data_IF_251817762610
#
_entry.id   IF_251817762610
#
_cell.length_a   1.000
_cell.length_b   1.000
_cell.length_c   1.000
_cell.angle_alpha   90.00
_cell.angle_beta   90.00
_cell.angle_gamma   90.00
#
_symmetry.space_group_name_H-M   'P 1'
#
loop_
_entity.id
_entity.type
_entity.pdbx_description
1 polymer ?
#
# COMPACT_ATOMS: atom_id res chain seq x y z
N UNK A 1 -15.87 -17.12 0.73
CA UNK A 1 -14.96 -15.54 1.43
C UNK A 1 -15.26 -15.18 -0.36
N UNK A 2 -15.48 -13.73 -0.57
CA UNK A 2 -15.49 -13.00 -1.46
C UNK A 2 -14.03 -12.86 -2.11
N UNK A 3 -13.42 -12.57 -3.08
CA UNK A 3 -12.29 -12.05 -3.41
C UNK A 3 -11.75 -10.55 -2.92
N UNK A 4 -10.76 -11.04 -1.88
CA UNK A 4 -10.12 -9.49 -1.52
C UNK A 4 -9.37 -9.31 -2.64
N UNK A 5 -9.88 -7.71 -2.99
CA UNK A 5 -9.02 -6.96 -3.57
C UNK A 5 -7.88 -5.69 -3.14
N UNK A 6 -7.06 -5.66 -3.40
CA UNK A 6 -6.16 -4.73 -2.59
C UNK A 6 -5.63 -4.01 -4.02
N UNK A 7 -5.48 -2.75 -3.44
CA UNK A 7 -5.01 -1.71 -4.20
C UNK A 7 -3.23 -1.62 -3.84
N UNK A 8 -2.52 -1.11 -4.74
CA UNK A 8 -0.96 -1.06 -4.83
C UNK A 8 -0.97 0.35 -5.37
N UNK A 9 -0.34 1.67 -4.14
CA UNK A 9 -0.20 2.87 -4.55
C UNK A 9 1.49 2.69 -5.09
N UNK A 10 1.91 3.18 -6.26
CA UNK A 10 3.38 2.87 -6.57
C UNK A 10 3.79 1.90 -7.27
N UNK A 11 4.22 2.09 -8.72
CA UNK A 11 4.45 0.72 -9.31
C UNK A 11 6.21 1.27 -9.70
N UNK A 12 6.63 2.02 -8.70
CA UNK A 12 8.22 1.81 -9.06
C UNK A 12 8.77 0.37 -8.42
N UNK A 13 10.50 0.29 -7.80
CA UNK A 13 11.21 -0.83 -7.41
C UNK A 13 10.34 -1.75 -6.74
N UNK A 14 9.64 -1.40 -5.37
CA UNK A 14 8.85 -1.77 -4.73
C UNK A 14 7.81 -1.98 -5.01
N UNK A 15 6.86 -1.31 -5.19
CA UNK A 15 5.53 -1.70 -5.83
C UNK A 15 5.42 -2.93 -6.49
N UNK A 16 6.21 -2.81 -7.64
CA UNK A 16 6.32 -3.95 -8.49
C UNK A 16 6.10 -5.20 -7.71
N UNK A 17 6.93 -5.47 -6.31
CA UNK A 17 7.10 -6.82 -5.77
C UNK A 17 5.73 -7.18 -5.29
N UNK A 18 5.39 -5.61 -4.32
CA UNK A 18 4.26 -6.29 -3.83
C UNK A 18 2.64 -6.73 -5.08
N UNK A 19 2.97 -5.86 -6.58
CA UNK A 19 2.08 -6.10 -7.28
C UNK A 19 2.30 -7.66 -7.81
N UNK A 20 3.28 -7.93 -7.62
CA UNK A 20 3.52 -9.60 -8.74
C UNK A 20 3.03 -10.03 -7.42
N UNK A 21 3.01 -10.24 -5.70
CA UNK A 21 2.62 -11.38 -5.19
C UNK A 21 1.27 -11.03 -4.61
N UNK A 22 0.61 -9.93 -4.67
CA UNK A 22 -0.42 -9.66 -5.28
C UNK A 22 -1.34 -10.47 -5.97
N UNK A 23 -0.98 -10.62 -7.12
CA UNK A 23 -1.46 -10.65 -8.45
C UNK A 23 -1.37 -12.24 -8.36
N UNK A 24 -0.06 -13.09 -8.09
CA UNK A 24 0.04 -14.48 -7.58
C UNK A 24 -1.11 -15.11 -6.49
N UNK A 25 -1.27 -14.36 -5.50
CA UNK A 25 -2.15 -14.79 -4.26
C UNK A 25 -3.67 -14.12 -4.46
N UNK A 26 -4.09 -13.63 -6.12
CA UNK A 26 -5.28 -13.44 -6.83
C UNK A 26 -5.95 -12.11 -5.81
N UNK A 27 -5.03 -11.50 -5.26
CA UNK A 27 -5.56 -9.97 -4.59
C UNK A 27 -5.63 -9.26 -5.20
N UNK A 28 -4.80 -8.92 -5.88
CA UNK A 28 -4.52 -7.86 -6.93
C UNK A 28 -5.71 -7.21 -7.36
N UNK A 29 -6.12 -6.23 -6.79
CA UNK A 29 -7.25 -5.16 -7.39
C UNK A 29 -7.77 -4.15 -8.07
N UNK A 30 -5.97 -3.31 -8.02
CA UNK A 30 -5.55 -1.79 -8.81
C UNK A 30 -4.34 -1.83 -8.80
N UNK A 31 -3.87 -0.98 -9.24
CA UNK A 31 -2.74 0.06 -9.41
C UNK A 31 -2.32 1.65 -9.49
N UNK A 32 -2.60 2.24 -8.76
CA UNK A 32 -2.02 4.03 -8.64
C UNK A 32 -0.34 4.74 -9.03
N UNK A 33 -0.56 5.10 -10.01
CA UNK A 33 0.69 5.49 -10.34
C UNK A 33 0.73 6.65 -11.39
N UNK A 34 1.29 8.04 -10.80
CA UNK A 34 0.64 8.50 -11.54
C UNK A 34 1.68 9.05 -13.08
N UNK A 35 2.83 8.31 -13.21
CA UNK A 35 3.52 8.11 -14.25
C UNK A 35 3.11 6.89 -15.41
N UNK A 36 2.38 7.74 -16.56
CA UNK A 36 1.50 6.80 -17.29
C UNK A 36 2.76 5.67 -18.38
N UNK A 37 3.95 5.80 -18.51
CA UNK A 37 4.24 4.65 -18.55
C UNK A 37 4.83 3.60 -17.76
N UNK A 38 4.42 3.64 -16.39
CA UNK A 38 4.97 2.95 -15.56
C UNK A 38 3.14 2.15 -15.50
N UNK A 39 1.79 2.63 -15.75
CA UNK A 39 0.67 2.27 -15.75
C UNK A 39 0.82 1.28 -16.70
N UNK A 40 1.30 1.74 -18.17
CA UNK A 40 1.42 0.80 -19.46
C UNK A 40 2.61 -0.48 -18.97
N UNK A 41 2.74 -0.52 -18.84
CA UNK A 41 3.85 -1.74 -18.21
C UNK A 41 3.34 -2.40 -16.98
N UNK A 42 2.48 -2.05 -16.21
CA UNK A 42 1.65 -2.55 -15.28
C UNK A 42 0.14 -3.31 -16.32
N UNK A 43 -0.09 -2.52 -16.93
CA UNK A 43 -1.38 -3.12 -17.73
C UNK A 43 -0.52 -4.41 -19.16
N UNK A 44 0.61 -4.21 -19.38
CA UNK A 44 0.80 -5.16 -20.37
C UNK A 44 0.88 -6.73 -19.67
N UNK A 45 2.06 -6.53 -18.28
CA UNK A 45 2.15 -7.33 -17.57
C UNK A 45 0.50 -8.37 -17.16
N UNK A 46 -0.69 -7.11 -16.55
CA UNK A 46 -0.81 -7.91 -15.72
C UNK A 46 -2.69 -7.62 -16.39
N UNK A 47 -2.88 -7.67 -17.70
CA UNK A 47 -4.17 -6.72 -18.50
C UNK A 47 -5.63 -6.56 -18.17
N UNK A 48 -5.56 -7.39 -16.75
CA UNK A 48 -6.71 -7.63 -16.25
C UNK A 48 -6.85 -6.59 -14.94
N UNK A 49 -5.50 -6.09 -14.60
CA UNK A 49 -5.85 -5.07 -13.64
C UNK A 49 -6.13 -3.55 -13.66
N UNK A 50 -7.15 -2.79 -12.82
CA UNK A 50 -7.06 -1.60 -13.19
C UNK A 50 -5.86 -1.03 -12.78
N UNK A 51 -6.18 0.43 -13.53
CA UNK A 51 -4.74 1.34 -13.26
C UNK A 51 -5.41 2.66 -13.20
N UNK A 52 -4.77 3.54 -12.33
CA UNK A 52 -5.00 4.51 -11.88
C UNK A 52 -4.04 5.56 -12.27
N UNK A 53 -4.06 7.06 -12.73
CA UNK A 53 -3.17 8.24 -12.13
C UNK A 53 -2.86 8.60 -10.95
N UNK A 54 -4.86 8.56 -10.01
CA UNK A 54 -4.43 9.17 -9.17
C UNK A 54 -4.97 8.52 -7.53
N UNK A 55 -5.23 8.46 -6.76
CA UNK A 55 -5.74 8.07 -5.34
C UNK A 55 -6.83 8.59 -5.69
N UNK A 56 -7.23 9.34 -5.76
CA UNK A 56 -8.46 10.45 -5.62
C UNK A 56 -9.43 9.25 -7.16
N UNK A 57 -8.93 8.83 -8.13
CA UNK A 57 -9.26 8.06 -9.29
C UNK A 57 -9.89 6.52 -8.27
N UNK A 58 -9.04 6.22 -7.73
CA UNK A 58 -8.72 4.77 -7.33
C UNK A 58 -9.73 4.61 -6.18
N UNK A 59 -10.30 5.50 -5.76
CA UNK A 59 -11.46 6.05 -4.67
C UNK A 59 -12.74 5.53 -5.31
N UNK A 60 -12.61 5.83 -6.28
CA UNK A 60 -14.38 5.24 -7.02
C UNK A 60 -14.56 4.08 -7.31
N UNK A 61 -13.65 3.11 -7.05
CA UNK A 61 -13.63 1.74 -7.13
C UNK A 61 -12.98 1.27 -5.28
N UNK A 62 -14.55 0.26 -4.82
CA UNK A 62 -13.52 -0.44 -3.31
C UNK A 62 -12.98 -1.11 -3.50
N UNK A 63 -11.99 -0.77 -2.65
CA UNK A 63 -10.65 -1.79 -2.05
C UNK A 63 -10.46 -2.24 -0.69
N UNK A 64 -10.30 -3.26 -0.68
CA UNK A 64 -10.49 -4.08 0.83
C UNK A 64 -9.18 -3.76 1.63
N UNK A 65 -7.80 -3.49 0.97
CA UNK A 65 -6.97 -2.57 1.45
C UNK A 65 -6.06 -2.00 0.39
N UNK A 66 -4.96 -1.27 1.13
CA UNK A 66 -3.83 -0.29 0.52
C UNK A 66 -2.54 -0.68 0.65
N UNK A 67 -1.67 -0.88 -0.32
CA UNK A 67 0.00 -0.73 -0.08
C UNK A 67 0.24 0.46 -0.59
N UNK A 68 0.56 1.13 0.20
CA UNK A 68 1.53 2.41 -0.03
C UNK A 68 3.07 1.89 -0.55
N UNK A 69 3.51 1.94 -1.59
CA UNK A 69 5.29 1.56 -1.91
C UNK A 69 5.36 2.90 -2.85
N UNK A 70 5.03 4.34 -2.17
CA UNK A 70 5.98 5.28 -2.78
C UNK A 70 6.80 5.88 -2.04
N UNK A 71 7.81 6.97 -3.10
CA UNK A 71 8.83 7.98 -1.58
C UNK A 71 8.16 8.02 -0.32
N UNK A 72 8.85 8.30 0.89
CA UNK A 72 8.54 8.30 1.77
C UNK A 72 7.98 9.56 2.18
N UNK A 73 7.86 10.66 1.54
CA UNK A 73 7.85 11.99 1.77
C UNK A 73 5.79 11.96 1.57
N UNK A 74 5.61 10.68 0.68
CA UNK A 74 3.88 11.24 0.29
C UNK A 74 3.53 9.90 1.51
N UNK A 75 3.95 9.39 2.40
CA UNK A 75 3.56 8.28 2.88
C UNK A 75 2.50 9.11 4.20
N UNK A 76 2.77 10.17 4.63
CA UNK A 76 1.81 10.83 5.53
C UNK A 76 0.70 11.00 4.83
N UNK A 77 0.48 11.60 3.93
CA UNK A 77 -0.75 11.85 3.16
C UNK A 77 -1.61 11.10 2.73
N UNK A 78 -0.84 10.04 1.70
CA UNK A 78 -1.86 8.64 1.64
C UNK A 78 -2.31 8.01 2.50
N UNK A 79 -1.43 7.75 3.73
CA UNK A 79 -1.81 6.92 4.75
C UNK A 79 -3.26 7.59 5.72
N UNK A 80 -3.07 8.89 5.40
CA UNK A 80 -4.53 9.44 5.70
C UNK A 80 -5.49 9.59 5.52
N UNK A 81 -5.61 9.77 4.02
CA UNK A 81 -6.39 9.84 2.89
C UNK A 81 -7.23 8.84 3.02
N UNK A 82 -6.42 7.05 2.89
CA UNK A 82 -7.47 6.15 2.93
C UNK A 82 -7.44 6.62 4.51
N UNK A 83 -6.60 5.73 5.75
CA UNK A 83 -7.37 6.06 6.79
C UNK A 83 -8.82 6.62 7.17
N UNK A 84 -8.95 7.48 6.16
CA UNK A 84 -10.04 8.48 6.59
C UNK A 84 -11.35 7.60 5.89
N UNK A 85 -11.10 6.81 4.69
CA UNK A 85 -11.66 5.94 4.22
C UNK A 85 -12.26 5.01 4.69
N UNK A 86 -11.40 4.99 6.06
CA UNK A 86 -11.58 3.49 6.89
C UNK A 86 -11.30 2.13 6.41
N UNK A 87 -10.78 2.73 5.71
CA UNK A 87 -9.94 1.33 4.57
C UNK A 87 -8.29 0.51 5.49
N UNK A 88 -8.03 -0.55 5.88
CA UNK A 88 -6.93 -1.53 5.95
C UNK A 88 -5.93 -0.48 5.01
N UNK A 89 -4.37 -0.51 5.70
CA UNK A 89 -2.97 0.02 4.46
C UNK A 89 -2.11 -0.69 5.26
N UNK A 90 -1.08 -0.95 4.49
CA UNK A 90 0.34 -1.10 4.36
C UNK A 90 1.10 -0.09 4.09
N UNK A 91 2.13 0.38 4.66
CA UNK A 91 3.07 1.38 4.58
C UNK A 91 4.23 1.10 4.53
N UNK A 92 5.10 1.00 3.15
CA UNK A 92 6.23 0.44 3.17
C UNK A 92 7.55 1.43 3.96
N UNK A 93 8.67 0.92 4.77
CA UNK A 93 9.45 1.59 5.41
C UNK A 93 10.39 2.45 4.82
N UNK A 94 10.25 3.83 5.58
CA UNK A 94 10.19 3.79 6.41
C UNK A 94 8.86 4.30 6.60
N UNK A 95 8.25 4.28 7.49
CA UNK A 95 6.46 4.89 7.89
C UNK A 95 6.84 6.37 7.75
N UNK A 96 7.77 7.16 7.91
CA UNK A 96 7.59 8.64 7.98
C UNK A 96 9.04 9.08 8.05
N UNK A 97 9.20 10.15 7.73
CA UNK A 97 10.54 10.65 7.81
C UNK A 97 10.84 11.68 8.96
N UNK A 98 10.32 11.73 10.06
CA UNK A 98 10.15 12.32 11.40
C UNK A 98 9.75 11.62 12.19
N UNK A 99 9.67 11.83 13.73
CA UNK A 99 8.76 10.77 14.60
C UNK A 99 7.30 11.71 15.26
N UNK A 100 7.50 13.18 14.39
CA UNK A 100 6.35 14.03 14.43
C UNK A 100 5.13 13.73 13.23
N UNK A 101 5.89 13.27 12.30
CA UNK A 101 4.57 12.96 11.44
C UNK A 101 4.30 11.58 11.62
N UNK A 102 4.95 11.16 11.89
CA UNK A 102 4.84 8.94 12.67
C UNK A 102 3.74 9.56 13.76
N UNK A 103 3.96 10.30 14.71
CA UNK A 103 2.65 10.54 15.77
C UNK A 103 1.29 11.20 15.20
N UNK A 104 1.53 11.93 14.03
CA UNK A 104 0.15 12.06 13.43
C UNK A 104 -0.34 11.21 13.29
N UNK A 105 0.25 10.28 12.34
CA UNK A 105 -0.08 9.08 11.85
C UNK A 105 -0.49 8.21 12.98
N UNK A 106 -0.33 7.72 13.85
CA UNK A 106 -0.46 7.18 15.67
C UNK A 106 -1.98 7.64 15.56
N UNK A 107 -2.05 8.83 15.93
CA UNK A 107 -3.27 9.68 16.36
C UNK A 107 -4.34 9.55 15.77
N UNK A 108 -3.95 9.70 14.11
CA UNK A 108 -4.82 9.17 13.12
C UNK A 108 -5.45 7.73 13.12
N UNK A 109 -5.00 7.00 13.35
CA UNK A 109 -5.31 5.36 13.64
C UNK A 109 -6.25 5.30 14.94
N UNK A 110 -5.54 5.99 16.37
CA UNK A 110 -6.76 5.82 17.64
C UNK A 110 -7.79 6.80 16.92
N UNK A 111 -8.10 7.91 16.44
CA UNK A 111 -8.99 8.70 16.15
C UNK A 111 -10.14 7.81 15.17
N UNK A 112 -9.48 7.19 14.38
CA UNK A 112 -10.30 6.89 13.61
C UNK A 112 -10.63 5.46 13.45
N UNK A 113 -10.07 4.85 14.40
CA UNK A 113 -10.22 3.48 14.18
C UNK A 113 -9.65 2.81 13.41
N UNK A 114 -8.27 3.20 12.69
CA UNK A 114 -7.50 3.00 11.90
C UNK A 114 -7.22 1.46 11.86
N UNK A 115 -6.52 0.50 10.79
CA UNK A 115 -5.78 -0.09 10.88
C UNK A 115 -4.41 0.21 9.88
N UNK A 116 -3.40 0.10 10.48
CA UNK A 116 -2.02 0.25 9.56
C UNK A 116 -1.34 -0.42 10.14
N UNK A 117 -0.52 -1.54 9.05
CA UNK A 117 1.15 -1.84 9.07
C UNK A 117 2.09 -1.53 8.12
N UNK A 118 3.27 -1.04 9.06
CA UNK A 118 4.41 -1.00 8.44
C UNK A 118 4.94 -2.29 7.71
N UNK A 119 5.69 -1.87 6.59
CA UNK A 119 6.31 -2.69 5.85
C UNK A 119 7.81 -3.17 6.17
N UNK A 120 7.73 -3.65 7.89
CA UNK A 120 9.41 -4.02 8.27
C UNK A 120 8.99 -5.86 8.11
N UNK A 121 9.62 -5.69 6.40
CA UNK A 121 9.67 -6.98 6.30
C UNK A 121 10.71 -8.15 7.01
N UNK A 122 12.02 -7.78 7.67
CA UNK A 122 12.65 -8.86 8.43
C UNK A 122 11.89 -9.17 9.64
N UNK A 123 10.83 -8.64 10.46
CA UNK A 123 10.22 -9.30 11.14
C UNK A 123 9.66 -11.05 11.26
N UNK A 124 9.38 -10.97 9.43
CA UNK A 124 9.37 -12.00 8.84
C UNK A 124 10.20 -13.19 8.65
N UNK A 125 11.60 -12.81 8.66
CA UNK A 125 12.72 -13.30 7.99
C UNK A 125 12.81 -14.38 8.83
N UNK A 126 13.01 -15.63 8.88
CA UNK A 126 13.31 -16.76 9.62
C UNK A 126 14.33 -16.89 10.83
N UNK A 127 15.61 -16.39 10.12
CA UNK A 127 16.66 -16.05 11.34
C UNK A 127 16.13 -15.22 12.38
N UNK A 128 15.42 -14.19 12.13
CA UNK A 128 14.92 -13.09 13.35
C UNK A 128 14.25 -13.97 14.12
N UNK A 129 13.55 -14.26 13.22
CA UNK A 129 12.34 -15.34 14.22
C UNK A 129 12.72 -15.95 15.38
N UNK A 130 13.65 -16.72 14.77
CA UNK A 130 14.50 -17.50 15.45
C UNK A 130 15.23 -16.73 16.73
N UNK A 131 15.61 -15.59 16.69
CA UNK A 131 16.66 -15.33 17.50
C UNK A 131 15.26 -14.49 18.50
N UNK A 132 14.53 -14.36 18.35
CA UNK A 132 13.37 -13.73 19.44
C UNK A 132 13.14 -14.96 20.20
N UNK A 133 13.49 -16.11 20.28
CA UNK A 133 13.14 -17.35 20.97
C UNK A 133 14.21 -17.51 22.39
#
# INVERSE_FOLDING_TARGET
>A
MGDIKICVIGAGRWGKNHIRTLFELGALGGVVDPDAQQRNKIKELFPQTACFGSLENAFQTNFDGYVVATPPVTHLDLAKDILKKKTPVLVEKPLTLSVEAGMKIQSLIKNLDGKLIVGHLLLFHPAIIKMKK
#
